data_IF_538485388790
#
_entry.id   IF_538485388790
#
_cell.length_a   1.000
_cell.length_b   1.000
_cell.length_c   1.000
_cell.angle_alpha   90.00
_cell.angle_beta   90.00
_cell.angle_gamma   90.00
#
_symmetry.space_group_name_H-M   'P 1'
#
loop_
_entity.id
_entity.type
_entity.pdbx_description
1 polymer ?
#
# COMPACT_ATOMS: atom_id res chain seq x y z
N UNK A 1 2.26 -13.67 36.73
CA UNK A 1 3.20 -12.57 35.18
C UNK A 1 2.44 -12.89 34.40
N UNK A 2 2.17 -11.33 33.48
CA UNK A 2 1.90 -11.32 31.99
C UNK A 2 3.06 -11.30 30.95
N UNK A 3 3.69 -11.70 30.53
CA UNK A 3 4.27 -11.88 29.56
C UNK A 3 4.14 -10.75 28.64
N UNK A 4 4.41 -9.48 28.53
CA UNK A 4 4.72 -8.05 27.90
C UNK A 4 4.99 -8.21 26.55
N UNK A 5 4.34 -9.78 25.55
CA UNK A 5 4.89 -9.71 24.48
C UNK A 5 4.95 -8.29 23.73
N UNK A 6 5.31 -7.26 23.20
CA UNK A 6 5.34 -6.60 22.52
C UNK A 6 5.58 -7.31 20.91
N UNK A 7 4.68 -7.58 20.77
CA UNK A 7 4.73 -8.05 19.34
C UNK A 7 4.79 -6.92 18.61
N UNK A 8 6.04 -7.16 17.93
CA UNK A 8 6.02 -5.80 16.71
C UNK A 8 5.22 -6.43 15.32
N UNK A 9 3.81 -6.24 15.46
CA UNK A 9 3.00 -6.46 14.59
C UNK A 9 3.76 -5.81 13.24
N UNK A 10 3.90 -7.31 12.78
CA UNK A 10 4.36 -7.36 11.25
C UNK A 10 3.55 -6.27 10.24
N UNK A 11 4.68 -5.19 9.87
CA UNK A 11 4.26 -4.16 8.78
C UNK A 11 3.13 -4.88 7.88
N UNK A 12 1.98 -4.37 8.05
CA UNK A 12 0.67 -4.52 7.39
C UNK A 12 1.16 -4.58 5.71
N UNK A 13 0.87 -5.44 4.89
CA UNK A 13 1.52 -4.94 3.52
C UNK A 13 0.28 -5.51 2.45
N UNK A 14 -0.24 -4.70 1.74
CA UNK A 14 -1.52 -4.87 0.46
C UNK A 14 -0.85 -5.14 -0.61
N UNK A 15 -1.87 -5.92 -1.29
CA UNK A 15 -1.51 -6.65 -2.93
C UNK A 15 -1.85 -4.90 -3.60
N UNK A 16 -1.59 -5.22 -4.80
CA UNK A 16 -2.16 -3.64 -5.77
C UNK A 16 -3.62 -4.04 -5.76
N UNK A 17 -4.00 -5.20 -5.74
CA UNK A 17 -5.19 -5.13 -5.83
C UNK A 17 -6.18 -5.12 -4.63
N UNK A 18 -5.77 -5.06 -3.61
CA UNK A 18 -6.26 -4.35 -2.43
C UNK A 18 -6.42 -3.11 -2.19
N UNK A 19 -4.94 -2.44 -2.41
CA UNK A 19 -4.93 -1.02 -2.55
C UNK A 19 -6.25 -0.87 -4.07
N UNK A 20 -6.25 -1.42 -5.15
CA UNK A 20 -7.04 -0.90 -6.35
C UNK A 20 -8.72 -0.81 -5.79
N UNK A 21 -8.84 -1.84 -5.00
CA UNK A 21 -10.43 -1.90 -3.91
C UNK A 21 -10.31 -0.90 -2.73
N UNK A 22 -9.31 -0.54 -2.50
CA UNK A 22 -9.81 0.47 -1.28
C UNK A 22 -10.20 1.76 -1.73
N UNK A 23 -9.35 2.21 -2.82
CA UNK A 23 -8.91 3.37 -3.52
C UNK A 23 -10.11 3.56 -4.93
N UNK A 24 -10.96 2.20 -4.89
CA UNK A 24 -11.73 2.32 -6.21
C UNK A 24 -10.92 2.74 -7.57
N UNK A 25 -9.72 2.14 -7.57
CA UNK A 25 -9.09 2.25 -8.95
C UNK A 25 -9.00 1.20 -9.47
N UNK A 26 -8.37 1.22 -10.48
CA UNK A 26 -7.76 -0.20 -11.18
C UNK A 26 -6.17 -0.61 -10.64
N UNK A 27 -6.03 -1.57 -10.67
CA UNK A 27 -4.67 -2.43 -10.08
C UNK A 27 -3.43 -2.07 -10.85
N UNK A 28 -3.84 -1.33 -12.38
CA UNK A 28 -2.95 -0.88 -13.37
C UNK A 28 -2.12 0.09 -12.97
N UNK A 29 -3.20 1.33 -12.18
CA UNK A 29 -2.88 1.98 -11.74
C UNK A 29 -2.40 2.61 -10.56
N UNK A 30 -2.47 1.01 -9.29
CA UNK A 30 -1.53 1.28 -8.66
C UNK A 30 -0.19 0.48 -8.49
N UNK A 31 -0.06 -0.35 -9.57
CA UNK A 31 0.74 -0.65 -10.54
C UNK A 31 2.01 0.71 -10.77
N UNK A 32 1.24 1.74 -11.76
CA UNK A 32 1.68 2.57 -11.99
C UNK A 32 2.51 3.58 -10.79
N UNK A 33 1.63 3.69 -9.95
CA UNK A 33 1.83 4.53 -8.28
C UNK A 33 2.71 4.05 -7.69
N UNK A 34 3.53 2.67 -7.63
CA UNK A 34 4.40 1.79 -7.27
C UNK A 34 5.69 2.32 -7.83
N UNK A 35 5.47 2.26 -9.51
CA UNK A 35 6.84 2.13 -10.33
C UNK A 35 6.82 3.74 -10.42
N UNK A 36 6.28 4.41 -10.36
CA UNK A 36 6.31 6.22 -10.40
C UNK A 36 7.05 6.67 -8.73
N UNK A 37 6.95 5.77 -7.54
CA UNK A 37 7.38 6.11 -6.53
C UNK A 37 6.22 6.89 -5.62
N UNK A 38 5.18 6.84 -6.29
CA UNK A 38 3.61 7.67 -5.28
C UNK A 38 3.45 6.68 -4.36
N UNK A 39 3.42 5.67 -4.19
CA UNK A 39 2.86 4.58 -3.54
C UNK A 39 4.47 3.69 -2.86
N UNK A 40 4.85 3.48 -1.55
CA UNK A 40 5.95 3.11 -1.22
C UNK A 40 5.50 1.50 -0.97
N UNK A 41 5.97 0.60 -1.89
CA UNK A 41 6.26 -1.36 -2.03
C UNK A 41 7.28 -1.89 -2.02
N UNK A 42 7.29 -2.32 -1.41
CA UNK A 42 8.71 -4.08 -0.83
C UNK A 42 8.21 -4.82 -2.03
N UNK A 43 9.43 -4.54 -3.20
CA UNK A 43 9.77 -5.66 -3.89
C UNK A 43 9.78 -6.93 -3.20
N UNK A 44 9.15 -8.10 -3.66
CA UNK A 44 9.22 -9.39 -3.23
C UNK A 44 10.02 -10.41 -4.36
N UNK A 45 11.25 -11.08 -3.80
CA UNK A 45 11.84 -11.73 -4.46
C UNK A 45 11.55 -12.57 -6.16
N UNK A 46 9.73 -12.73 -5.83
CA UNK A 46 9.05 -12.75 -6.76
C UNK A 46 8.58 -12.30 -7.44
N UNK A 47 8.82 -10.86 -7.46
CA UNK A 47 8.78 -9.94 -8.64
C UNK A 47 7.42 -9.32 -8.53
N UNK A 48 6.34 -9.34 -7.20
CA UNK A 48 5.01 -9.14 -6.82
C UNK A 48 5.72 -7.67 -5.83
N UNK A 49 5.45 -6.37 -6.02
CA UNK A 49 5.33 -5.01 -5.23
C UNK A 49 3.95 -5.63 -3.90
N UNK A 50 4.36 -5.46 -2.67
CA UNK A 50 4.04 -5.55 -1.52
C UNK A 50 3.61 -3.67 -1.59
N UNK A 51 2.60 -3.29 -1.42
CA UNK A 51 2.34 -2.00 -0.59
C UNK A 51 2.10 -1.61 0.50
N UNK A 52 2.85 -0.76 1.00
CA UNK A 52 3.08 -0.79 3.09
C UNK A 52 1.58 -0.01 3.34
N UNK A 53 1.58 -0.89 4.20
CA UNK A 53 -0.44 -0.19 4.65
C UNK A 53 -0.08 1.60 5.68
N UNK A 54 1.13 1.70 5.88
CA UNK A 54 0.96 2.84 6.37
C UNK A 54 0.80 4.06 5.33
N UNK A 55 1.66 4.05 3.97
CA UNK A 55 1.18 4.78 3.07
C UNK A 55 -0.02 4.75 2.63
N UNK A 56 -0.78 3.33 2.44
CA UNK A 56 -2.21 3.35 2.14
C UNK A 56 -3.09 4.46 3.24
N UNK A 57 -3.06 3.96 4.02
CA UNK A 57 -3.75 4.58 5.67
C UNK A 57 -3.74 6.08 5.53
N UNK A 58 -2.36 6.45 5.43
CA UNK A 58 -1.94 8.07 5.01
C UNK A 58 -2.84 8.57 3.86
N UNK A 59 -2.83 7.47 2.77
CA UNK A 59 -3.67 8.08 1.62
C UNK A 59 -5.02 7.92 1.56
N UNK A 60 -5.55 7.34 2.51
CA UNK A 60 -7.15 7.08 3.11
C UNK A 60 -7.55 7.73 3.56
N UNK A 61 -6.59 8.42 5.07
CA UNK A 61 -6.20 9.06 5.86
C UNK A 61 -6.48 11.03 5.23
N UNK A 62 -5.95 11.10 3.91
CA UNK A 62 -6.03 12.16 3.32
C UNK A 62 -4.81 13.01 3.70
N UNK A 63 -3.88 12.13 4.58
CA UNK A 63 -2.33 12.96 4.76
C UNK A 63 -1.41 12.75 3.97
N UNK A 64 -1.53 11.71 3.18
CA UNK A 64 -0.90 11.73 2.06
C UNK A 64 -2.19 12.16 0.13
N UNK A 65 -1.83 12.64 -0.16
CA UNK A 65 -2.68 12.63 -1.54
C UNK A 65 -2.42 11.31 -2.53
N UNK A 66 -3.74 10.33 -2.27
CA UNK A 66 -3.25 9.43 -3.59
C UNK A 66 -3.47 9.68 -4.91
N UNK A 67 -2.67 9.60 -5.11
CA UNK A 67 -1.76 9.69 -6.72
C UNK A 67 -3.22 10.15 -7.73
N UNK A 68 -3.47 11.08 -8.31
CA UNK A 68 -4.89 11.57 -9.34
C UNK A 68 -4.62 10.18 -10.27
N UNK A 69 -5.90 9.40 -9.80
CA UNK A 69 -6.64 8.55 -10.72
C UNK A 69 -6.60 9.22 -12.06
N UNK A 70 -6.14 9.58 -13.00
CA UNK A 70 -6.00 9.56 -14.42
C UNK A 70 -6.21 8.99 -15.32
N UNK A 71 -7.13 8.18 -15.50
CA UNK A 71 -7.20 6.94 -16.10
C UNK A 71 -9.06 7.26 -16.13
N UNK A 72 -9.55 7.74 -17.68
CA UNK A 72 -11.09 7.98 -17.98
C UNK A 72 -11.37 6.85 -18.76
#
# INVERSE_FOLDING_TARGET
>A
MPETHGTARPPRLYTTTEVARMFRVDPKTVTRWVRTGQLRALRTPGGHARILADDVDAALAGLTQPPPAHGG
#
